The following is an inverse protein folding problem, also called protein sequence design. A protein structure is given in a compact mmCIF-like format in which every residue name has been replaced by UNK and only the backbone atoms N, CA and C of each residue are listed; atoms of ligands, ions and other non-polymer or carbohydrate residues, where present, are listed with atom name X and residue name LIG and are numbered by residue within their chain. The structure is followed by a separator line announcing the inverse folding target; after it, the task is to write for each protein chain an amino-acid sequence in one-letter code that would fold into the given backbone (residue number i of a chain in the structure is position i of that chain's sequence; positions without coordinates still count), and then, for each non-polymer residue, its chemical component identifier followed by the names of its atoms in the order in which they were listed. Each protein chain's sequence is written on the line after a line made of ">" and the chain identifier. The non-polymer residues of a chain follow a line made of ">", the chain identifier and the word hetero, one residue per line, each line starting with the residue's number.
data_IF_778398668882
#
_entry.id   IF_778398668882
#
_cell.length_a   1.000
_cell.length_b   1.000
_cell.length_c   1.000
_cell.angle_alpha   90.00
_cell.angle_beta   90.00
_cell.angle_gamma   90.00
#
_symmetry.space_group_name_H-M   'P 1'
#
loop_
_entity.id
_entity.type
_entity.pdbx_description
1 polymer ?
#
# COMPACT_ATOMS: atom_id res chain seq x y z
N UNK A 1 2.36 6.06 -7.17
CA UNK A 1 1.91 5.65 -5.81
C UNK A 1 2.90 4.58 -5.68
N UNK A 2 2.79 3.46 -6.44
CA UNK A 2 3.90 2.40 -6.83
C UNK A 2 5.53 2.75 -6.87
N UNK A 3 5.80 3.84 -7.19
CA UNK A 3 6.95 4.22 -7.60
C UNK A 3 7.35 5.03 -6.13
N UNK A 4 6.48 5.92 -5.15
CA UNK A 4 6.99 6.72 -4.31
C UNK A 4 6.86 5.37 -3.06
N UNK A 5 6.36 4.47 -3.07
CA UNK A 5 6.24 3.45 -1.94
C UNK A 5 7.61 2.73 -2.16
N UNK A 6 7.95 2.33 -3.39
CA UNK A 6 9.22 1.78 -3.67
C UNK A 6 10.78 2.96 -2.87
N UNK A 7 10.45 4.23 -3.14
CA UNK A 7 11.72 5.38 -2.73
C UNK A 7 11.14 5.27 -1.31
N UNK A 8 10.13 5.32 -0.49
CA UNK A 8 9.81 5.08 0.72
C UNK A 8 10.33 4.13 0.94
N UNK A 9 10.82 2.45 0.55
CA UNK A 9 11.07 1.14 1.19
C UNK A 9 12.60 1.26 0.94
N UNK A 10 13.20 2.25 -0.31
CA UNK A 10 14.44 2.03 -0.12
C UNK A 10 15.10 3.14 0.81
N UNK A 11 14.39 4.22 1.27
CA UNK A 11 14.89 5.19 2.41
C UNK A 11 14.75 4.50 3.96
N UNK A 12 13.68 4.03 4.24
CA UNK A 12 13.19 3.08 5.66
C UNK A 12 13.08 1.99 6.00
N UNK A 13 13.77 1.16 4.68
CA UNK A 13 14.14 -0.35 4.52
C UNK A 13 12.17 -1.43 4.72
N UNK A 14 11.62 -0.70 4.89
CA UNK A 14 9.83 -1.02 4.87
C UNK A 14 8.92 -0.28 4.03
N UNK A 15 8.18 -0.90 3.78
CA UNK A 15 6.60 -0.34 2.93
C UNK A 15 5.31 0.60 4.12
N UNK A 16 6.05 0.18 5.64
CA UNK A 16 4.74 1.05 6.59
C UNK A 16 4.57 2.48 6.55
N UNK A 17 4.12 3.27 5.97
CA UNK A 17 4.28 4.48 5.71
C UNK A 17 3.24 5.22 6.77
N UNK A 18 3.77 5.59 7.78
CA UNK A 18 2.76 6.69 8.53
C UNK A 18 1.82 7.30 8.12
N UNK A 19 0.61 7.17 8.35
CA UNK A 19 -0.35 8.17 7.80
C UNK A 19 0.14 9.97 8.33
N UNK A 20 0.59 9.69 10.26
CA UNK A 20 0.90 11.04 10.34
C UNK A 20 2.00 11.86 9.99
N UNK A 21 2.72 11.15 8.88
CA UNK A 21 4.08 11.83 8.80
C UNK A 21 3.75 13.05 8.10
N UNK A 22 4.39 14.11 8.52
CA UNK A 22 3.38 15.21 7.34
C UNK A 22 4.37 15.27 5.88
N UNK A 23 5.21 14.29 5.81
CA UNK A 23 6.08 14.35 3.98
C UNK A 23 5.47 13.32 3.71
N UNK A 24 5.07 12.11 4.34
CA UNK A 24 4.39 10.79 3.45
C UNK A 24 3.11 11.00 3.68
N UNK A 25 2.24 11.80 4.53
CA UNK A 25 0.80 11.63 4.65
C UNK A 25 0.00 11.18 3.87
N UNK A 26 -0.10 11.74 2.17
CA UNK A 26 -0.46 10.90 0.95
C UNK A 26 -0.05 10.25 1.01
N UNK A 27 0.80 9.26 1.28
CA UNK A 27 1.30 7.98 0.50
C UNK A 27 0.79 7.32 2.12
N UNK A 28 0.86 7.31 3.10
CA UNK A 28 0.42 6.40 4.02
C UNK A 28 -1.52 6.53 4.01
N UNK A 29 -1.89 7.41 3.86
CA UNK A 29 -3.47 7.48 3.63
C UNK A 29 -3.13 6.12 2.61
N UNK A 30 -2.58 6.32 1.04
CA UNK A 30 -3.18 5.31 -0.08
C UNK A 30 -2.91 4.31 0.49
N UNK A 31 -1.68 3.71 1.17
CA UNK A 31 -1.02 2.75 1.96
C UNK A 31 -2.47 2.24 2.85
N UNK A 32 -2.71 2.73 3.58
CA UNK A 32 -3.84 2.31 4.39
C UNK A 32 -5.16 2.29 3.81
N UNK A 33 -5.46 2.44 2.60
CA UNK A 33 -6.62 2.54 1.66
C UNK A 33 -6.09 1.38 1.09
N UNK A 34 -4.90 0.53 0.36
CA UNK A 34 -4.71 -0.04 -0.31
C UNK A 34 -5.28 -1.72 0.66
N UNK A 35 -4.86 -1.82 2.50
CA UNK A 35 -4.80 -2.67 2.75
C UNK A 35 -6.47 -2.66 3.22
N UNK A 36 -7.56 -1.72 3.41
CA UNK A 36 -8.76 -1.53 3.47
C UNK A 36 -9.35 -2.54 1.91
N UNK A 37 -8.61 -1.91 1.04
CA UNK A 37 -9.49 -2.59 -0.56
C UNK A 37 -8.95 -4.06 -0.48
N UNK A 38 -7.98 -4.31 0.23
CA UNK A 38 -7.28 -5.82 -0.23
C UNK A 38 -8.35 -6.43 1.34
N UNK A 39 -8.35 -6.10 2.42
CA UNK A 39 -9.58 -6.73 2.97
C UNK A 39 -10.75 -6.76 2.32
N UNK A 40 -11.32 -5.61 1.89
CA UNK A 40 -12.48 -6.18 1.40
C UNK A 40 -12.89 -7.11 0.28
N UNK A 41 -11.79 -7.15 -0.38
CA UNK A 41 -11.81 -8.28 -1.83
C UNK A 41 -11.64 -9.58 -0.91
N UNK A 42 -10.55 -9.80 -0.02
CA UNK A 42 -10.84 -11.23 0.68
C UNK A 42 -11.68 -11.24 1.16
N UNK A 43 -12.80 -10.49 2.14
CA UNK A 43 -14.10 -10.78 2.42
C UNK A 43 -15.20 -11.49 1.07
N UNK A 44 -14.51 -11.43 -0.32
CA UNK A 44 -15.01 -11.31 -1.12
C UNK A 44 -16.78 -9.89 -1.38
N UNK A 45 -15.99 -9.10 -0.86
CA UNK A 45 -16.88 -7.68 -0.93
C UNK A 45 -16.53 -7.05 -2.43
N UNK A 46 -17.70 -6.23 -2.94
CA UNK A 46 -17.04 -5.32 -4.17
C UNK A 46 -15.51 -4.32 -3.27
N UNK A 47 -14.44 -4.59 -4.40
CA UNK A 47 -13.07 -4.06 -4.33
C UNK A 47 -12.64 -3.41 -5.31
N UNK A 48 -12.07 -2.50 -5.21
CA UNK A 48 -11.24 -1.96 -6.24
C UNK A 48 -9.93 -2.45 -6.50
N UNK A 49 -9.26 -3.49 -5.51
CA UNK A 49 -8.24 -3.96 -5.73
C UNK A 49 -8.48 -5.81 -6.75
N UNK A 50 -7.18 -4.86 -7.49
CA UNK A 50 -6.87 -5.89 -8.39
C UNK A 50 -5.61 -6.52 -8.39
N UNK A 51 -6.15 -8.09 -9.09
CA UNK A 51 -4.89 -9.02 -8.77
C UNK A 51 -3.12 -8.41 -9.58
N UNK A 52 -3.68 -7.90 -10.20
CA UNK A 52 -2.17 -7.12 -10.82
C UNK A 52 -1.62 -6.27 -9.48
N UNK A 53 -2.61 -5.22 -9.03
CA UNK A 53 -2.29 -3.81 -8.01
C UNK A 53 -1.56 -5.10 -6.70
N UNK A 54 -1.70 -6.14 -6.77
CA UNK A 54 -1.44 -7.37 -5.03
C UNK A 54 -0.53 -7.92 -5.53
N UNK A 55 -0.05 -8.21 -6.84
CA UNK A 55 1.36 -8.59 -7.00
C UNK A 55 2.67 -7.50 -6.86
N UNK A 56 1.68 -6.55 -7.63
CA UNK A 56 2.91 -5.49 -7.57
C UNK A 56 3.36 -5.04 -6.48
N UNK A 57 2.24 -5.07 -5.15
CA UNK A 57 2.59 -4.55 -3.98
C UNK A 57 3.58 -5.61 -3.36
N UNK A 58 2.93 -6.82 -3.43
CA UNK A 58 3.84 -7.99 -2.71
C UNK A 58 5.24 -8.49 -3.82
N UNK A 59 5.26 -8.05 -4.62
CA UNK A 59 7.06 -7.37 -5.33
C UNK A 59 7.46 -6.55 -4.89
N UNK A 60 7.12 -5.59 -4.18
CA UNK A 60 7.89 -4.12 -3.01
C UNK A 60 7.90 -5.10 -2.02
N UNK A 61 7.37 -6.05 -1.37
CA UNK A 61 7.29 -6.60 0.06
C UNK A 61 6.47 -5.88 0.69
N UNK A 62 5.39 -5.49 0.20
CA UNK A 62 4.37 -4.70 1.09
C UNK A 62 3.89 -6.08 2.07
N UNK A 63 3.65 -5.24 3.27
CA UNK A 63 2.81 -6.21 4.19
C UNK A 63 1.20 -5.78 4.56
N UNK A 64 0.42 -6.75 4.23
CA UNK A 64 -0.99 -5.84 3.61
C UNK A 64 -1.68 -6.04 5.75
#
# INVERSE_FOLDING_TARGET
>A
RLTQLADYKQKNGDCNVPCTSKEYKSLGQWVSYQRTEYKRCKEGKKSFMTKVRIRALEKLGFKW
#
